data_IF_179342750421
#
_entry.id   IF_179342750421
#
_cell.length_a   1.000
_cell.length_b   1.000
_cell.length_c   1.000
_cell.angle_alpha   90.00
_cell.angle_beta   90.00
_cell.angle_gamma   90.00
#
_symmetry.space_group_name_H-M   'P 1'
#
loop_
_entity.id
_entity.type
_entity.pdbx_description
1 polymer ?
#
# COMPACT_ATOMS: atom_id res chain seq x y z
N UNK A 1 -11.65 6.51 1.71
CA UNK A 1 -10.03 6.59 1.26
C UNK A 1 -9.58 5.54 0.48
N UNK A 2 -8.47 5.76 -0.41
CA UNK A 2 -8.19 4.66 -1.40
C UNK A 2 -6.76 4.54 -0.56
N UNK A 3 -6.62 3.20 -0.48
CA UNK A 3 -5.02 2.51 0.47
C UNK A 3 -4.65 1.75 -0.46
N UNK A 4 -3.01 1.90 -0.88
CA UNK A 4 -1.88 1.41 -0.93
C UNK A 4 -1.46 0.34 -1.13
N UNK A 5 -1.50 -0.59 -1.31
CA UNK A 5 -0.84 -2.01 -0.81
C UNK A 5 0.33 -2.38 -1.69
N UNK A 6 1.72 -2.59 -0.72
CA UNK A 6 2.63 -3.15 -1.62
C UNK A 6 3.60 -4.00 -1.08
N UNK A 7 4.07 -5.01 -1.62
CA UNK A 7 5.35 -5.91 -1.00
C UNK A 7 6.25 -6.36 -1.58
N UNK A 8 7.62 -6.29 -1.04
CA UNK A 8 8.30 -7.23 -2.26
C UNK A 8 7.99 -8.16 -1.27
N UNK A 9 8.66 -9.41 -2.85
CA UNK A 9 8.85 -10.63 -2.61
C UNK A 9 8.80 -11.48 -0.89
N UNK A 10 9.96 -11.33 -0.09
CA UNK A 10 10.03 -11.30 1.03
C UNK A 10 9.20 -11.21 2.23
N UNK A 11 8.27 -9.94 1.67
CA UNK A 11 7.59 -9.67 2.31
C UNK A 11 5.96 -9.78 1.95
N UNK A 12 5.50 -10.67 1.11
CA UNK A 12 4.06 -10.58 0.96
C UNK A 12 3.58 -11.80 2.03
N UNK A 13 3.94 -12.70 2.13
CA UNK A 13 3.33 -13.17 3.92
C UNK A 13 2.66 -11.92 5.02
N UNK A 14 3.85 -10.65 5.38
CA UNK A 14 3.88 -10.15 5.96
C UNK A 14 2.49 -8.88 5.53
N UNK A 15 2.41 -8.47 4.19
CA UNK A 15 0.99 -8.11 4.22
C UNK A 15 -0.30 -8.93 3.93
N UNK A 16 -0.09 -10.45 3.36
CA UNK A 16 -1.12 -10.81 3.72
C UNK A 16 -1.53 -11.41 4.87
N UNK A 17 -0.63 -11.04 6.01
CA UNK A 17 -1.40 -11.75 7.42
C UNK A 17 -1.78 -9.95 8.17
N UNK A 18 -1.07 -8.96 7.98
CA UNK A 18 -1.46 -7.41 7.53
C UNK A 18 -3.34 -7.27 7.10
N UNK A 19 -3.20 -7.92 6.51
CA UNK A 19 -4.64 -6.87 5.88
C UNK A 19 -5.69 -8.65 6.37
N UNK A 20 -5.56 -9.72 6.92
CA UNK A 20 -6.24 -10.56 7.45
C UNK A 20 -6.57 -10.19 8.78
N UNK A 21 -5.55 -9.92 9.86
CA UNK A 21 -5.66 -9.62 11.06
C UNK A 21 -6.61 -7.59 10.94
N UNK A 22 -6.35 -7.01 10.07
CA UNK A 22 -7.27 -5.64 10.02
C UNK A 22 -8.62 -5.81 9.12
N UNK A 23 -8.79 -6.68 8.51
CA UNK A 23 -9.49 -6.95 7.43
C UNK A 23 -10.86 -6.07 7.68
N UNK A 24 -11.34 -6.13 8.62
CA UNK A 24 -12.68 -5.32 9.41
C UNK A 24 -12.25 -3.76 9.06
N UNK A 25 -11.34 -3.18 9.33
CA UNK A 25 -11.15 -2.05 8.81
C UNK A 25 -10.59 -1.60 7.08
N UNK A 26 -10.08 -2.27 6.77
CA UNK A 26 -9.68 -2.31 5.47
C UNK A 26 -11.24 -2.72 4.53
N UNK A 27 -12.15 -3.51 4.77
CA UNK A 27 -13.35 -3.40 4.14
C UNK A 27 -14.40 -2.29 4.15
N UNK A 28 -13.69 -1.44 4.61
CA UNK A 28 -14.31 0.01 4.53
C UNK A 28 -13.60 0.80 3.38
N UNK A 29 -12.66 0.67 2.45
CA UNK A 29 -11.76 1.43 1.88
C UNK A 29 -11.63 0.58 0.66
N UNK A 30 -11.01 1.62 -0.72
CA UNK A 30 -10.93 1.07 -2.00
C UNK A 30 -9.57 0.54 -1.36
N UNK A 31 -9.00 -0.32 -1.81
CA UNK A 31 -8.02 -1.22 -2.03
C UNK A 31 -6.54 -1.51 -3.51
N UNK A 32 -6.09 -0.85 -3.67
CA UNK A 32 -5.22 -0.95 -4.38
C UNK A 32 -3.69 -1.32 -4.41
N UNK A 33 -3.13 -2.39 -4.96
CA UNK A 33 -1.88 -3.12 -5.31
C UNK A 33 -1.36 -3.47 -6.49
N UNK A 34 -0.01 -3.68 -6.69
CA UNK A 34 0.46 -4.38 -7.59
C UNK A 34 0.04 -5.76 -7.65
N UNK A 35 0.20 -6.45 -9.17
CA UNK A 35 -0.32 -7.25 -9.32
C UNK A 35 -0.58 -9.12 -8.51
N UNK A 36 0.89 -9.25 -8.06
CA UNK A 36 1.07 -10.33 -7.38
C UNK A 36 0.37 -10.19 -5.91
N UNK A 37 0.35 -8.68 -5.11
CA UNK A 37 0.55 -8.28 -3.74
C UNK A 37 -1.22 -8.52 -3.92
N UNK A 38 -1.61 -7.79 -4.40
CA UNK A 38 -3.05 -8.01 -4.84
C UNK A 38 -3.81 -8.85 -4.60
N UNK A 39 -2.94 -10.12 -5.48
CA UNK A 39 -4.12 -11.66 -6.00
C UNK A 39 -3.99 -12.15 -4.38
N UNK A 40 -2.73 -12.40 -3.51
CA UNK A 40 -2.34 -13.15 -2.33
C UNK A 40 -3.21 -12.26 -1.57
N UNK A 41 -3.47 -11.01 -1.50
CA UNK A 41 -4.51 -10.54 -0.17
C UNK A 41 -5.95 -11.21 -0.73
N UNK A 42 -6.39 -10.97 -1.52
CA UNK A 42 -7.69 -11.39 -2.35
C UNK A 42 -7.55 -12.76 -1.72
N UNK A 43 -7.28 -13.36 -2.21
CA UNK A 43 -6.88 -15.31 -1.32
C UNK A 43 -7.09 -15.38 -0.12
N UNK A 44 -6.32 -14.34 0.78
CA UNK A 44 -5.79 -14.65 2.13
C UNK A 44 -7.25 -14.05 3.26
N UNK A 45 -7.91 -12.92 2.15
CA UNK A 45 -8.81 -12.10 3.11
C UNK A 45 -10.13 -12.50 2.39
N UNK A 46 -10.34 -12.64 0.80
CA UNK A 46 -11.82 -12.15 0.03
C UNK A 46 -12.08 -10.42 0.14
N UNK A 47 -11.06 -9.57 0.46
CA UNK A 47 -11.55 -8.14 0.00
C UNK A 47 -10.94 -7.83 -1.30
N UNK A 48 -11.76 -6.97 -2.04
CA UNK A 48 -11.14 -6.46 -3.31
C UNK A 48 -10.57 -6.12 -3.38
N UNK A 49 -9.64 -6.58 -4.38
CA UNK A 49 -8.57 -5.80 -4.42
C UNK A 49 -8.09 -5.05 -6.13
N UNK A 50 -8.14 -3.57 -6.29
CA UNK A 50 -7.85 -3.06 -7.38
C UNK A 50 -6.24 -3.39 -8.03
N UNK A 51 -5.90 -4.06 -8.98
CA UNK A 51 -4.26 -4.44 -9.36
C UNK A 51 -4.25 -3.99 -10.25
N UNK A 52 -3.11 -2.96 -10.18
CA UNK A 52 -2.00 -2.62 -10.96
C UNK A 52 -1.20 -3.54 -11.94
N UNK A 53 -0.36 -3.67 -12.89
CA UNK A 53 0.70 -4.80 -13.66
C UNK A 53 1.67 -4.84 -12.41
N UNK A 54 2.16 -5.89 -12.54
CA UNK A 54 3.36 -6.73 -11.69
C UNK A 54 4.51 -5.13 -11.28
N UNK A 55 5.08 -5.16 -10.44
CA UNK A 55 6.08 -4.11 -10.48
C UNK A 55 6.94 -4.07 -11.63
N UNK A 56 8.10 -5.67 -11.73
CA UNK A 56 8.49 -6.01 -12.94
C UNK A 56 8.39 -5.49 -14.51
N UNK A 57 7.14 -5.00 -14.58
CA UNK A 57 6.60 -4.09 -16.05
C UNK A 57 6.06 -3.19 -15.91
N UNK A 58 6.24 -2.13 -14.77
CA UNK A 58 5.66 -1.14 -14.84
C UNK A 58 4.66 -0.82 -14.11
N UNK A 59 4.08 -2.10 -12.34
CA UNK A 59 3.04 -1.58 -11.93
C UNK A 59 3.21 -0.79 -10.71
N UNK A 60 4.90 -0.62 -10.55
CA UNK A 60 4.76 0.45 -9.50
C UNK A 60 5.08 2.19 -10.23
N UNK A 61 5.48 2.44 -11.59
CA UNK A 61 4.63 3.53 -12.58
C UNK A 61 3.64 3.90 -12.13
N UNK A 62 2.61 2.80 -12.14
CA UNK A 62 0.96 3.30 -11.96
C UNK A 62 0.25 3.45 -10.72
N UNK A 63 1.41 2.94 -10.03
CA UNK A 63 0.82 3.07 -8.48
C UNK A 63 1.52 4.53 -7.94
N UNK A 64 3.04 5.14 -8.81
CA UNK A 64 3.30 6.77 -8.52
C UNK A 64 2.37 7.47 -9.38
N UNK A 65 1.53 7.30 -10.70
CA UNK A 65 0.63 8.15 -11.15
C UNK A 65 -0.94 8.89 -10.38
N UNK A 66 -1.14 7.40 -9.56
CA UNK A 66 -1.81 7.66 -8.96
C UNK A 66 -2.23 7.97 -7.14
N UNK A 67 -0.99 8.45 -7.26
CA UNK A 67 0.38 9.37 -5.87
C UNK A 67 -0.04 10.57 -6.71
N UNK A 68 0.41 10.71 -7.38
CA UNK A 68 0.25 12.14 -8.28
C UNK A 68 -0.82 12.40 -8.59
N UNK A 69 -1.35 12.13 -8.56
CA UNK A 69 -3.11 12.28 -9.02
C UNK A 69 -3.82 12.62 -8.00
N UNK A 70 -3.49 12.73 -6.66
CA UNK A 70 -3.75 12.32 -5.53
C UNK A 70 -4.88 11.48 -5.43
N UNK A 71 -4.99 10.30 -6.14
CA UNK A 71 -6.05 8.94 -6.09
C UNK A 71 -5.43 7.98 -4.93
N UNK A 72 -4.61 8.17 -4.61
CA UNK A 72 -3.96 7.45 -2.91
C UNK A 72 -4.21 8.29 -1.72
N UNK A 73 -4.68 7.23 -0.90
CA UNK A 73 -4.96 8.89 0.64
C UNK A 73 -4.10 8.01 1.72
N UNK A 74 -3.59 6.38 1.77
CA UNK A 74 -2.61 6.34 2.19
C UNK A 74 -1.84 5.00 1.52
N UNK A 75 -0.33 4.47 1.59
CA UNK A 75 0.94 4.08 0.90
C UNK A 75 1.08 2.70 2.41
N UNK A 76 1.04 1.46 2.44
CA UNK A 76 1.62 0.67 3.00
C UNK A 76 2.87 0.18 1.99
N UNK A 77 4.16 -0.17 2.53
CA UNK A 77 4.83 -0.84 1.48
C UNK A 77 5.72 -0.93 2.21
N UNK A 78 5.72 -2.83 2.47
CA UNK A 78 6.61 -3.53 2.84
C UNK A 78 7.87 -4.30 2.08
N UNK A 79 8.95 -3.34 2.62
CA UNK A 79 10.28 -3.48 1.06
C UNK A 79 11.38 -4.71 2.17
N UNK A 80 12.03 -4.88 1.29
CA UNK A 80 13.46 -5.29 1.92
C UNK A 80 14.53 -4.53 1.95
N UNK A 81 15.22 -3.92 2.87
CA UNK A 81 16.49 -3.09 3.09
C UNK A 81 17.46 -3.90 3.01
N UNK A 82 17.56 -4.93 3.33
CA UNK A 82 18.77 -5.59 2.93
C UNK A 82 19.75 -6.18 1.38
N UNK A 83 18.22 -6.16 0.98
CA UNK A 83 18.28 -6.58 -0.57
C UNK A 83 17.52 -5.79 -1.35
N UNK A 84 18.00 -5.54 -2.39
CA UNK A 84 17.28 -4.37 -3.39
C UNK A 84 17.32 -5.41 -4.59
N UNK A 85 16.41 -5.72 -5.30
CA UNK A 85 16.19 -6.34 -6.95
C UNK A 85 15.33 -5.51 -7.81
N UNK A 86 15.96 -5.14 -8.58
CA UNK A 86 15.45 -3.91 -9.64
C UNK A 86 14.12 -4.29 -10.43
N UNK A 87 13.46 -5.29 -10.52
CA UNK A 87 12.55 -6.15 -11.36
C UNK A 87 11.47 -5.85 -9.43
N UNK A 88 12.07 -5.64 -8.24
CA UNK A 88 10.86 -4.93 -7.33
C UNK A 88 10.50 -2.94 -7.79
N UNK A 89 9.12 -3.04 -6.71
CA UNK A 89 9.00 -1.83 -6.28
C UNK A 89 9.79 -0.37 -5.85
N UNK A 90 10.43 0.13 -6.50
CA UNK A 90 10.71 0.80 -5.90
C UNK A 90 10.57 2.01 -4.71
N UNK A 91 11.16 1.75 -3.83
CA UNK A 91 10.92 2.10 -2.50
C UNK A 91 11.27 3.86 -2.77
N UNK A 92 12.44 4.32 -3.04
CA UNK A 92 12.63 6.10 -3.01
C UNK A 92 11.90 6.40 -4.32
N UNK A 93 11.49 6.30 -5.20
CA UNK A 93 10.46 6.46 -6.08
C UNK A 93 9.11 6.95 -5.52
N UNK A 94 8.93 5.79 -4.82
CA UNK A 94 7.41 5.61 -4.22
C UNK A 94 7.02 6.65 -2.89
N UNK A 95 8.37 6.35 -1.70
CA UNK A 95 8.28 7.03 -0.88
C UNK A 95 8.33 8.53 -1.17
N UNK A 96 8.67 9.18 -1.90
CA UNK A 96 9.29 10.45 -2.46
C UNK A 96 8.21 11.08 -3.00
N UNK A 97 7.85 10.15 -4.21
CA UNK A 97 6.01 10.66 -4.50
C UNK A 97 5.27 11.09 -3.33
N UNK A 98 4.99 9.86 -2.55
CA UNK A 98 4.42 10.16 -0.85
C UNK A 98 4.61 11.12 -0.50
N UNK A 99 5.44 12.08 0.16
CA UNK A 99 6.43 12.96 0.51
C UNK A 99 5.97 14.42 -0.40
N UNK A 100 5.94 14.00 -1.70
CA UNK A 100 5.42 15.64 -2.37
C UNK A 100 4.12 15.92 -2.18
N UNK A 101 3.18 14.79 -2.40
CA UNK A 101 1.80 14.65 -2.02
C UNK A 101 1.50 14.84 -0.69
N UNK A 102 1.79 14.77 0.42
CA UNK A 102 2.13 14.42 1.30
C UNK A 102 0.82 13.25 1.94
N UNK A 103 1.21 12.09 1.03
CA UNK A 103 -0.05 10.63 1.44
C UNK A 103 1.41 10.18 2.25
N UNK A 104 0.57 9.80 3.31
CA UNK A 104 0.86 8.82 4.88
C UNK A 104 1.56 7.60 3.86
N UNK A 105 2.62 7.53 4.87
CA UNK A 105 3.06 5.86 4.30
C UNK A 105 3.65 5.16 5.43
N UNK A 106 3.39 3.69 5.22
CA UNK A 106 4.18 3.05 6.10
C UNK A 106 4.98 2.11 5.71
N UNK A 107 6.35 2.34 5.92
CA UNK A 107 7.55 0.91 5.42
C UNK A 107 7.39 -0.03 5.83
N UNK A 108 7.16 -0.95 7.63
CA UNK A 108 7.24 -1.45 7.96
C UNK A 108 6.02 -1.88 9.34
N UNK A 109 6.09 -2.69 9.90
CA UNK A 109 4.70 -2.90 10.27
C UNK A 109 4.42 -2.22 11.79
N UNK A 110 5.24 -2.00 12.67
CA UNK A 110 4.68 -1.02 13.29
C UNK A 110 4.35 0.43 13.00
N UNK A 111 4.36 1.05 11.91
CA UNK A 111 3.75 2.13 11.23
C UNK A 111 3.14 1.66 10.81
N UNK A 112 2.82 0.50 10.02
CA UNK A 112 1.74 0.46 9.33
C UNK A 112 0.44 0.15 10.30
N UNK A 113 0.55 -0.70 11.60
CA UNK A 113 0.01 -0.97 12.25
C UNK A 113 -1.03 0.80 13.01
N UNK A 114 -0.36 1.45 13.56
CA UNK A 114 -0.38 3.05 13.70
C UNK A 114 -1.24 3.79 12.75
N UNK A 115 -0.93 3.40 11.73
CA UNK A 115 -1.51 4.06 10.56
C UNK A 115 -3.35 3.62 10.52
N UNK A 116 -3.52 2.49 10.13
CA UNK A 116 -4.52 1.83 10.16
C UNK A 116 -5.55 1.67 11.46
N UNK A 117 -4.98 1.95 12.77
CA UNK A 117 -5.64 2.31 13.71
C UNK A 117 -5.84 4.38 13.83
N UNK A 118 -5.30 4.48 13.10
CA UNK A 118 -5.39 5.93 13.10
C UNK A 118 -6.53 6.17 12.03
N UNK A 119 -6.56 5.41 10.94
CA UNK A 119 -7.62 5.42 9.82
C UNK A 119 -8.74 5.06 10.59
N UNK A 120 -8.70 3.64 11.36
CA UNK A 120 -10.07 3.80 12.01
C UNK A 120 -11.21 4.62 12.85
N UNK A 121 -9.99 5.40 13.42
CA UNK A 121 -10.12 6.78 14.56
C UNK A 121 -10.68 8.01 13.79
N UNK A 122 -10.92 7.94 12.38
CA UNK A 122 -10.90 9.19 11.52
C UNK A 122 -9.67 10.08 11.82
N UNK A 123 -8.53 9.68 12.31
CA UNK A 123 -7.10 11.06 12.25
C UNK A 123 -6.56 10.90 10.96
N UNK A 124 -7.68 10.53 9.65
CA UNK A 124 -6.99 10.74 8.27
C UNK A 124 -7.51 11.63 8.13
N UNK A 125 -9.04 11.72 8.39
CA UNK A 125 -9.89 12.61 7.16
C UNK A 125 -9.54 14.44 7.25
N UNK A 126 -8.27 14.47 7.79
CA UNK A 126 -7.95 15.69 6.62
C UNK A 126 -7.74 15.66 5.48
N UNK A 127 -7.29 14.46 4.95
CA UNK A 127 -6.92 14.16 3.25
C UNK A 127 -8.14 14.82 2.88
N UNK A 128 -9.30 14.40 3.11
CA UNK A 128 -10.35 14.77 2.49
C UNK A 128 -10.92 16.00 2.03
N UNK A 129 -9.74 16.87 2.63
CA UNK A 129 -9.84 18.28 2.40
C UNK A 129 -9.12 18.91 1.49
N UNK A 130 -7.95 18.51 0.57
CA UNK A 130 -7.17 18.32 -0.09
C UNK A 130 -7.39 18.12 -1.51
#
# INVERSE_FOLDING_TARGET
MNIGLIAHNAKKNLIEDFCVAYKRILEKHELYATGITGRRIEEATNLHVHKFLAGSVGGDKQFVEMIERNGLDMVIFFYSPLFTNSREPNIEMISKACDIYNIPIATNIATAESLVIGLQKGDLEWRENI
#
